data_IF_684451778201
#
_entry.id   IF_684451778201
#
_cell.length_a   1.000
_cell.length_b   1.000
_cell.length_c   1.000
_cell.angle_alpha   90.00
_cell.angle_beta   90.00
_cell.angle_gamma   90.00
#
_symmetry.space_group_name_H-M   'P 1'
#
loop_
_entity.id
_entity.type
_entity.pdbx_description
1 polymer ?
#
# COMPACT_ATOMS: atom_id res chain seq x y z
N UNK A 1 -4.70 0.67 10.20
CA UNK A 1 -4.05 -0.44 11.16
C UNK A 1 -2.56 -1.57 10.47
N UNK A 2 -3.29 -2.38 9.64
CA UNK A 2 -2.62 -3.20 9.06
C UNK A 2 -1.42 -2.64 8.26
N UNK A 3 -1.35 -1.71 7.44
CA UNK A 3 -0.23 -0.76 6.38
C UNK A 3 0.70 -0.43 8.02
N UNK A 4 0.77 0.18 8.83
CA UNK A 4 1.19 0.72 10.12
C UNK A 4 2.10 -0.34 10.51
N UNK A 5 1.24 -1.61 11.13
CA UNK A 5 2.19 -2.42 11.44
C UNK A 5 3.19 -2.90 10.60
N UNK A 6 2.98 -3.15 9.65
CA UNK A 6 3.40 -3.60 8.45
C UNK A 6 4.93 -2.92 8.14
N UNK A 7 4.66 -1.70 8.09
CA UNK A 7 6.09 -0.45 8.31
C UNK A 7 6.94 -0.60 8.97
N UNK A 8 6.77 -0.82 10.39
CA UNK A 8 7.29 -1.15 11.51
C UNK A 8 7.48 -2.29 11.28
N UNK A 9 7.35 -3.60 11.07
CA UNK A 9 8.05 -4.92 10.73
C UNK A 9 8.73 -4.84 10.08
N UNK A 10 8.79 -4.22 8.85
CA UNK A 10 9.80 -4.25 7.66
C UNK A 10 10.38 -2.62 7.21
N UNK A 11 10.45 -1.90 8.43
CA UNK A 11 11.71 -1.06 8.05
C UNK A 11 13.17 -1.47 8.73
N UNK A 12 13.10 -2.07 9.75
CA UNK A 12 14.70 -2.62 9.63
C UNK A 12 14.70 -3.70 8.86
N UNK A 13 14.61 -4.09 7.61
CA UNK A 13 14.88 -4.98 6.82
C UNK A 13 16.45 -5.04 6.30
N UNK A 14 16.92 -3.51 6.02
CA UNK A 14 17.95 -3.47 5.66
C UNK A 14 18.50 -2.12 6.43
N UNK A 15 18.02 -1.17 7.22
CA UNK A 15 18.11 -0.19 7.95
C UNK A 15 18.86 -1.11 9.71
N UNK A 16 18.11 -1.66 9.63
CA UNK A 16 18.56 -2.83 10.99
C UNK A 16 20.43 -3.15 10.55
N UNK A 17 20.31 -3.93 9.24
CA UNK A 17 21.42 -4.54 8.97
C UNK A 17 22.86 -3.22 9.39
N UNK A 18 22.28 -2.09 8.72
CA UNK A 18 23.27 -1.35 8.61
C UNK A 18 23.57 -0.67 10.09
N UNK A 19 22.32 -0.54 11.20
CA UNK A 19 22.69 -0.20 11.82
C UNK A 19 23.64 -0.93 13.05
N UNK A 20 23.71 -2.61 12.98
CA UNK A 20 24.22 -3.57 13.60
C UNK A 20 26.01 -3.76 12.60
N UNK A 21 26.21 -3.12 11.70
CA UNK A 21 27.15 -3.18 10.62
C UNK A 21 27.42 -4.70 10.34
N UNK A 22 26.15 -5.38 10.06
CA UNK A 22 26.27 -6.87 9.64
C UNK A 22 26.50 -6.97 8.46
N UNK A 23 26.17 -5.69 7.88
CA UNK A 23 26.27 -5.79 6.30
C UNK A 23 27.21 -6.38 5.80
N UNK A 24 28.39 -6.07 6.16
CA UNK A 24 30.21 -6.82 6.10
C UNK A 24 30.21 -8.23 5.81
N UNK A 25 29.37 -8.65 6.69
CA UNK A 25 29.54 -10.28 6.86
C UNK A 25 28.61 -10.90 5.52
N UNK A 26 27.22 -10.24 5.18
CA UNK A 26 26.62 -10.54 4.78
C UNK A 26 27.15 -10.70 2.85
N UNK A 27 27.76 -9.25 2.98
CA UNK A 27 28.55 -8.91 1.52
C UNK A 27 30.17 -10.03 1.25
N UNK A 28 30.05 -10.85 2.26
CA UNK A 28 31.51 -11.41 1.84
C UNK A 28 30.49 -13.56 1.84
N UNK A 29 29.17 -13.34 1.85
CA UNK A 29 28.46 -14.18 1.33
C UNK A 29 28.52 -14.42 -0.33
N UNK A 30 28.44 -15.49 -0.83
CA UNK A 30 28.25 -15.81 -2.23
C UNK A 30 26.87 -14.92 -3.10
N UNK A 31 26.52 -15.15 -2.33
CA UNK A 31 24.95 -14.38 -3.06
C UNK A 31 24.63 -12.89 -2.07
N UNK A 32 25.39 -12.41 -1.43
CA UNK A 32 25.20 -11.38 -0.31
C UNK A 32 24.46 -10.12 -0.91
N UNK A 33 24.99 -9.76 -2.27
CA UNK A 33 24.65 -8.98 -2.87
C UNK A 33 23.05 -8.60 -3.53
N UNK A 34 22.75 -8.70 -4.84
CA UNK A 34 21.53 -8.26 -5.79
C UNK A 34 20.88 -9.49 -5.38
N UNK A 35 21.10 -10.83 -5.35
CA UNK A 35 20.14 -11.93 -5.04
C UNK A 35 19.74 -12.37 -3.39
N UNK A 36 20.34 -11.78 -2.33
CA UNK A 36 20.00 -11.08 -1.02
C UNK A 36 18.92 -9.58 -0.88
N UNK A 37 18.95 -8.91 -1.50
CA UNK A 37 18.06 -7.97 -2.20
C UNK A 37 16.78 -8.15 -2.61
N UNK A 38 16.40 -9.33 -3.42
CA UNK A 38 15.59 -9.77 -4.21
C UNK A 38 15.05 -10.61 -2.85
N UNK A 39 15.54 -12.04 -2.13
CA UNK A 39 14.82 -12.87 -1.34
C UNK A 39 14.56 -11.75 -0.20
N UNK A 40 15.02 -10.85 0.30
CA UNK A 40 14.48 -9.81 0.83
C UNK A 40 13.15 -9.43 0.49
N UNK A 41 13.04 -8.79 -0.39
CA UNK A 41 11.94 -8.11 -1.26
C UNK A 41 11.06 -9.22 -1.20
N UNK A 42 11.23 -10.42 -1.69
CA UNK A 42 10.25 -11.47 -1.88
C UNK A 42 9.54 -11.72 -0.26
N UNK A 43 10.12 -11.46 0.18
CA UNK A 43 9.74 -12.35 1.99
C UNK A 43 9.00 -11.20 2.49
N UNK A 44 9.25 -9.62 2.65
CA UNK A 44 8.57 -8.60 2.48
C UNK A 44 6.94 -8.50 1.85
N UNK A 45 7.12 -8.66 0.50
CA UNK A 45 6.02 -8.82 -0.14
C UNK A 45 4.93 -10.09 0.11
N UNK A 46 5.69 -11.12 0.62
CA UNK A 46 4.64 -12.49 0.92
C UNK A 46 4.31 -12.16 2.43
N UNK A 47 5.00 -11.41 3.37
CA UNK A 47 4.65 -11.27 4.59
C UNK A 47 3.54 -10.56 4.46
N UNK A 48 3.46 -9.38 3.73
CA UNK A 48 2.36 -8.37 3.80
C UNK A 48 1.36 -8.93 3.10
N UNK A 49 1.16 -9.58 1.68
CA UNK A 49 0.31 -10.50 1.20
C UNK A 49 -0.71 -11.10 2.63
N UNK A 50 0.17 -11.94 2.89
CA UNK A 50 -0.32 -13.22 3.82
C UNK A 50 -1.17 -12.80 5.21
N UNK A 51 -0.33 -11.39 5.75
CA UNK A 51 -0.85 -11.00 6.60
C UNK A 51 -2.12 -10.13 6.44
N UNK A 52 -1.93 -9.64 5.44
CA UNK A 52 -3.50 -8.60 4.70
C UNK A 52 -4.56 -9.58 4.92
N UNK A 53 -4.27 -10.39 3.41
CA UNK A 53 -5.01 -11.74 3.49
C UNK A 53 -5.68 -12.26 4.48
N UNK A 54 -5.24 -12.32 6.04
CA UNK A 54 -5.37 -13.14 6.78
C UNK A 54 -6.33 -12.17 7.44
N UNK A 55 -5.76 -10.93 7.97
CA UNK A 55 -6.76 -10.18 8.56
C UNK A 55 -8.20 -9.28 8.06
N UNK A 56 -8.10 -9.39 6.77
CA UNK A 56 -9.09 -9.13 5.73
C UNK A 56 -10.14 -10.50 5.90
N UNK A 57 -9.71 -11.84 5.92
CA UNK A 57 -10.30 -12.84 6.28
C UNK A 57 -11.25 -12.68 7.61
N UNK A 58 -10.31 -12.60 8.35
CA UNK A 58 -10.88 -12.91 9.90
C UNK A 58 -11.93 -11.42 9.79
N UNK A 59 -12.08 -10.10 9.32
CA UNK A 59 -12.74 -9.34 9.55
C UNK A 59 -14.23 -9.52 8.61
N UNK A 60 -14.05 -10.08 7.00
CA UNK A 60 -15.32 -10.91 6.58
C UNK A 60 -15.73 -11.93 7.55
N UNK A 61 -15.26 -13.02 7.69
CA UNK A 61 -15.79 -14.03 8.69
C UNK A 61 -16.36 -13.17 9.60
N UNK A 62 -15.69 -12.41 10.44
CA UNK A 62 -16.68 -11.93 11.71
C UNK A 62 -17.99 -10.91 11.04
N UNK A 63 -17.98 -10.32 9.94
CA UNK A 63 -19.38 -9.15 9.28
C UNK A 63 -19.94 -10.17 9.21
N UNK A 64 -19.99 -11.46 8.26
CA UNK A 64 -20.85 -12.34 8.03
C UNK A 64 -21.28 -13.42 8.82
N UNK A 65 -20.60 -13.63 9.74
CA UNK A 65 -20.93 -14.13 11.32
C UNK A 65 -22.60 -13.17 11.84
N UNK A 66 -21.91 -12.46 12.03
CA UNK A 66 -22.56 -10.93 12.73
C UNK A 66 -24.29 -10.71 11.62
N UNK A 67 -23.82 -10.28 10.41
CA UNK A 67 -24.92 -9.78 9.86
C UNK A 67 -25.50 -10.63 8.56
N UNK A 68 -24.66 -11.87 8.91
CA UNK A 68 -25.37 -12.71 7.85
C UNK A 68 -25.24 -12.87 5.86
N UNK A 69 -25.90 -13.41 4.98
CA UNK A 69 -25.20 -13.18 3.88
C UNK A 69 -26.37 -12.58 3.54
N UNK A 70 -27.85 -12.77 3.77
CA UNK A 70 -28.66 -11.64 3.80
C UNK A 70 -28.35 -10.99 2.62
N UNK A 71 -27.32 -9.66 3.14
CA UNK A 71 -27.29 -8.28 3.06
C UNK A 71 -25.92 -8.37 1.39
N UNK A 72 -25.41 -9.88 1.11
CA UNK A 72 -24.79 -9.32 0.31
C UNK A 72 -25.17 -9.24 -1.55
N UNK A 73 -26.16 -9.74 -1.63
CA UNK A 73 -26.99 -9.43 -2.83
C UNK A 73 -27.54 -7.86 -3.29
N UNK A 74 -27.56 -7.13 -1.56
CA UNK A 74 -28.31 -5.93 -2.01
C UNK A 74 -27.38 -5.12 -2.49
N UNK A 75 -27.86 -4.02 -2.94
CA UNK A 75 -27.34 -3.31 -3.73
C UNK A 75 -26.69 -2.12 -2.79
N UNK A 76 -25.38 -1.37 -3.23
CA UNK A 76 -24.22 -0.97 -2.70
C UNK A 76 -25.37 0.29 -2.01
N UNK A 77 -25.98 1.07 -2.71
CA UNK A 77 -26.74 2.31 -1.95
C UNK A 77 -27.24 2.15 -0.49
N UNK A 78 -27.60 1.13 -0.37
CA UNK A 78 -28.35 0.09 0.74
C UNK A 78 -27.26 1.27 2.30
N UNK A 79 -25.65 1.01 1.90
CA UNK A 79 -25.15 1.18 3.08
C UNK A 79 -24.51 2.50 2.13
N UNK A 80 -24.61 3.09 1.09
CA UNK A 80 -24.13 4.68 0.53
C UNK A 80 -25.29 5.21 -0.49
N UNK A 81 -26.24 5.77 0.12
CA UNK A 81 -27.25 6.12 -0.88
C UNK A 81 -26.74 7.15 -2.05
N UNK A 82 -25.51 7.81 -1.70
CA UNK A 82 -25.19 8.89 -2.85
C UNK A 82 -24.54 7.98 -3.47
N UNK A 83 -24.19 6.76 -3.47
CA UNK A 83 -23.07 6.03 -4.47
C UNK A 83 -23.76 6.01 -5.84
N UNK A 84 -23.57 6.13 -6.84
CA UNK A 84 -23.66 6.56 -8.18
C UNK A 84 -23.28 5.12 -8.96
N UNK A 85 -22.68 4.36 -8.56
CA UNK A 85 -22.26 2.94 -8.66
C UNK A 85 -23.22 1.57 -8.66
N UNK A 86 -24.13 0.54 -9.86
CA UNK A 86 -24.93 0.04 -9.27
C UNK A 86 -23.80 -1.56 -9.39
N UNK A 87 -23.24 -1.87 -8.27
CA UNK A 87 -23.05 -2.85 -7.70
C UNK A 87 -23.47 -3.32 -6.64
N UNK A 88 -23.16 -4.79 -6.43
CA UNK A 88 -23.53 -5.79 -5.26
C UNK A 88 -22.92 -4.83 -4.25
N UNK A 89 -23.40 -5.55 -2.88
CA UNK A 89 -22.20 -5.17 -1.62
C UNK A 89 -21.53 -5.99 -1.31
N UNK A 90 -21.15 -7.56 -2.06
CA UNK A 90 -20.01 -8.23 -1.91
C UNK A 90 -19.47 -7.50 -3.47
N UNK A 91 -19.23 -7.29 -4.61
CA UNK A 91 -18.59 -6.74 -5.58
C UNK A 91 -17.91 -5.68 -4.91
N UNK A 92 -18.59 -4.89 -4.14
CA UNK A 92 -18.04 -3.29 -3.42
C UNK A 92 -16.67 -4.05 -2.31
N UNK A 93 -17.48 -5.27 -1.56
CA UNK A 93 -16.09 -5.52 -0.58
C UNK A 93 -15.42 -6.29 -0.97
N UNK A 94 -14.76 -6.74 -2.53
CA UNK A 94 -14.36 -7.25 -2.81
C UNK A 94 -13.40 -6.78 -3.77
N UNK A 95 -13.83 -5.11 -4.15
CA UNK A 95 -12.89 -4.33 -4.84
C UNK A 95 -12.80 -3.86 -3.50
N UNK A 96 -12.34 -3.08 -2.21
CA UNK A 96 -12.56 -2.37 -1.10
C UNK A 96 -11.22 -3.49 -0.80
N UNK A 97 -11.05 -4.92 -0.32
CA UNK A 97 -9.89 -5.74 -0.36
C UNK A 97 -8.81 -5.95 -1.25
N UNK A 98 -9.51 -5.63 -2.66
CA UNK A 98 -8.55 -6.22 -3.85
C UNK A 98 -7.44 -4.22 -3.58
N UNK A 99 -8.23 -3.09 -3.26
CA UNK A 99 -7.49 -1.55 -3.05
C UNK A 99 -6.74 -1.47 -1.90
N UNK A 100 -7.01 -2.19 -0.69
CA UNK A 100 -6.72 -2.54 0.05
C UNK A 100 -5.14 -2.72 0.18
N UNK A 101 -5.30 -4.05 -0.21
CA UNK A 101 -3.87 -5.32 -0.72
C UNK A 101 -3.03 -4.48 -1.50
N UNK A 102 -3.37 -3.98 -2.84
CA UNK A 102 -2.34 -2.91 -3.60
C UNK A 102 -2.09 -1.52 -2.64
N UNK A 103 -2.85 -0.85 -1.65
CA UNK A 103 -2.55 0.22 -0.93
C UNK A 103 -1.32 -0.27 -0.17
N UNK A 104 -1.58 -1.60 1.06
CA UNK A 104 -0.48 -2.28 1.31
C UNK A 104 0.68 -2.62 0.57
N UNK A 105 0.78 -3.29 -0.31
CA UNK A 105 1.75 -3.30 -1.48
C UNK A 105 2.61 -2.73 -1.89
N UNK A 106 2.06 -0.91 -2.60
CA UNK A 106 2.78 -0.11 -2.42
C UNK A 106 3.13 0.80 -1.47
N UNK A 107 2.83 1.10 -0.02
CA UNK A 107 3.49 1.50 1.16
C UNK A 107 4.43 0.72 1.42
N UNK A 108 4.29 -0.88 1.98
CA UNK A 108 5.68 -1.07 1.62
C UNK A 108 6.69 -1.59 0.89
N UNK A 109 6.50 -1.42 -0.90
CA UNK A 109 7.46 -1.32 -1.29
C UNK A 109 8.34 0.25 -0.96
N UNK A 110 7.37 1.33 -0.51
CA UNK A 110 8.37 2.46 -0.46
C UNK A 110 8.72 2.25 1.06
N UNK A 111 8.34 1.38 1.82
CA UNK A 111 9.60 1.58 3.69
C UNK A 111 10.15 0.41 3.07
N UNK A 112 10.66 -1.09 1.99
CA UNK A 112 11.73 -1.63 1.39
C UNK A 112 12.70 -0.56 0.63
N UNK A 113 12.61 0.88 -0.10
CA UNK A 113 13.06 1.38 -0.73
C UNK A 113 13.65 2.61 0.18
N UNK A 114 12.87 2.59 1.13
CA UNK A 114 13.64 4.36 2.54
C UNK A 114 14.44 3.06 3.24
N UNK A 115 14.56 1.68 3.15
CA UNK A 115 15.07 1.32 4.44
C UNK A 115 16.21 1.08 3.62
N UNK A 116 16.48 0.52 2.34
CA UNK A 116 17.66 0.73 1.56
C UNK A 116 18.31 1.81 0.83
N UNK A 117 17.96 2.62 1.48
CA UNK A 117 18.61 4.01 1.32
C UNK A 117 18.61 4.60 2.79
N UNK A 118 18.25 4.09 3.80
CA UNK A 118 18.26 4.95 5.30
C UNK A 118 19.18 4.07 6.25
N UNK A 119 19.60 4.38 6.74
CA UNK A 119 21.00 3.89 7.65
C UNK A 119 20.19 3.58 9.50
N UNK A 120 19.49 4.32 9.50
CA UNK A 120 18.64 4.18 10.71
C UNK A 120 17.18 3.47 10.76
N UNK A 121 16.73 2.31 11.15
CA UNK A 121 15.63 2.01 11.17
C UNK A 121 14.33 2.48 11.37
N UNK A 122 14.15 3.30 12.65
CA UNK A 122 13.53 4.61 13.49
C UNK A 122 13.19 5.19 12.06
N UNK A 123 14.08 6.27 11.58
CA UNK A 123 14.43 7.34 10.41
C UNK A 123 12.70 6.48 9.21
N UNK A 124 13.50 5.58 8.85
CA UNK A 124 12.55 4.77 8.15
C UNK A 124 11.04 4.67 8.62
N UNK A 125 11.00 4.62 9.57
CA UNK A 125 9.42 4.01 10.44
C UNK A 125 8.66 5.75 10.27
N UNK A 126 9.59 6.75 10.68
CA UNK A 126 8.80 7.91 10.92
C UNK A 126 8.15 8.13 9.59
N UNK A 127 9.31 8.55 8.42
CA UNK A 127 9.00 8.67 7.23
C UNK A 127 8.04 7.80 6.57
N UNK A 128 8.02 7.04 6.48
CA UNK A 128 6.70 5.51 6.28
C UNK A 128 5.53 6.33 6.77
N UNK A 129 5.62 6.60 8.47
CA UNK A 129 4.32 6.80 8.83
C UNK A 129 4.13 7.87 8.87
N UNK A 130 4.36 9.30 8.78
CA UNK A 130 4.22 10.39 7.87
C UNK A 130 3.42 10.44 6.36
N UNK A 131 3.80 9.75 5.56
CA UNK A 131 3.66 9.53 4.02
C UNK A 131 2.63 8.73 4.57
N UNK A 132 2.26 7.54 5.37
CA UNK A 132 0.70 6.81 5.27
C UNK A 132 -0.47 7.96 5.80
N UNK A 133 0.19 8.61 6.94
CA UNK A 133 -1.21 9.63 8.06
C UNK A 133 -1.20 10.85 6.74
N UNK A 134 -0.25 11.80 6.14
CA UNK A 134 -0.54 12.98 5.69
C UNK A 134 -1.82 12.90 4.90
N UNK A 135 -2.36 11.78 4.09
CA UNK A 135 -3.57 12.35 3.14
C UNK A 135 -4.43 12.46 4.06
N UNK A 136 -4.69 11.34 5.31
CA UNK A 136 -5.81 11.43 6.03
C UNK A 136 -5.84 13.00 6.98
N UNK A 137 -4.55 13.65 7.51
CA UNK A 137 -4.43 14.76 7.98
C UNK A 137 -4.84 15.86 7.24
N UNK A 138 -4.84 15.55 6.02
CA UNK A 138 -4.91 16.58 5.22
C UNK A 138 -6.04 16.93 4.40
N UNK A 139 -6.83 16.15 4.84
CA UNK A 139 -8.12 15.48 3.73
C UNK A 139 -9.76 16.86 4.18
N UNK A 140 -9.59 17.71 3.31
CA UNK A 140 -10.58 18.65 2.92
C UNK A 140 -9.79 19.67 3.61
N UNK A 141 -8.31 20.12 3.69
CA UNK A 141 -8.27 21.39 4.00
C UNK A 141 -7.20 22.22 2.89
N UNK A 142 -6.77 21.49 1.54
CA UNK A 142 -6.13 21.75 0.49
C UNK A 142 -6.68 22.35 -0.66
N UNK A 143 -6.23 22.84 -1.30
CA UNK A 143 -6.62 23.39 -2.68
C UNK A 143 -7.16 21.96 -3.72
N UNK A 144 -8.00 21.74 -4.24
CA UNK A 144 -8.56 21.28 -5.13
C UNK A 144 -7.57 19.87 -6.17
N UNK A 145 -6.57 20.97 -6.34
CA UNK A 145 -5.31 20.35 -7.20
C UNK A 145 -4.48 19.38 -6.10
N UNK A 146 -4.22 20.15 -5.16
CA UNK A 146 -3.14 19.11 -3.77
C UNK A 146 -3.91 17.59 -3.75
N UNK A 147 -5.38 18.30 -3.68
CA UNK A 147 -6.43 16.98 -2.85
C UNK A 147 -6.46 15.75 -3.89
N UNK A 148 -6.50 16.36 -5.32
CA UNK A 148 -6.35 15.34 -6.15
C UNK A 148 -5.50 14.01 -6.53
N UNK A 149 -3.82 15.17 -6.54
CA UNK A 149 -2.59 14.36 -6.01
C UNK A 149 -2.35 13.08 -4.73
N UNK A 150 -3.19 14.11 -3.70
CA UNK A 150 -3.30 13.14 -2.63
C UNK A 150 -4.01 11.92 -2.58
N UNK A 151 -5.66 12.24 -2.84
CA UNK A 151 -6.24 11.02 -3.77
C UNK A 151 -5.50 9.93 -4.45
N UNK A 152 -4.58 10.71 -5.59
CA UNK A 152 -4.22 9.65 -6.43
C UNK A 152 -2.78 8.70 -5.54
N UNK A 153 -2.68 8.92 -4.45
CA UNK A 153 -1.60 8.14 -3.36
C UNK A 153 -2.66 6.94 -2.89
N UNK A 154 -1.19 6.22 -3.38
CA UNK A 154 -2.38 4.26 -3.21
C UNK A 154 -2.42 3.69 -2.26
N UNK A 155 -2.02 4.31 -1.00
CA UNK A 155 -2.68 4.46 0.51
C UNK A 155 -3.86 5.47 1.16
N UNK A 156 -3.98 6.14 0.13
CA UNK A 156 -5.16 7.23 0.48
C UNK A 156 -6.43 6.77 -0.09
N UNK A 157 -6.34 5.82 -1.01
CA UNK A 157 -7.56 5.71 -1.90
C UNK A 157 -8.71 5.07 -0.69
N UNK A 158 -9.17 5.93 -0.62
CA UNK A 158 -10.91 5.71 0.34
C UNK A 158 -11.77 4.91 -0.26
N UNK A 159 -12.61 4.32 0.10
CA UNK A 159 -13.74 3.34 -0.17
C UNK A 159 -14.92 4.66 -0.74
N UNK A 160 -14.58 5.22 -0.34
CA UNK A 160 -15.59 6.54 -0.27
C UNK A 160 -15.30 7.29 -1.92
N UNK A 161 -14.12 7.41 -2.59
CA UNK A 161 -13.93 7.56 -3.92
C UNK A 161 -13.92 6.59 -4.85
N UNK A 162 -14.47 5.76 -4.52
CA UNK A 162 -14.78 4.07 -5.29
C UNK A 162 -16.24 4.13 -5.76
N UNK A 163 -17.25 5.07 -4.94
CA UNK A 163 -18.24 5.19 -4.68
C UNK A 163 -18.83 6.16 -5.53
N UNK A 164 -18.07 7.67 -5.19
CA UNK A 164 -18.04 8.91 -5.90
C UNK A 164 -17.70 8.71 -7.75
N UNK A 165 -18.68 8.96 -8.54
CA UNK A 165 -18.15 9.12 -9.57
C UNK A 165 -17.17 10.19 -10.34
N UNK A 166 -16.28 10.75 -9.88
CA UNK A 166 -15.18 12.20 -9.52
C UNK A 166 -14.40 11.00 -11.00
N UNK A 167 -14.47 12.08 -12.26
CA UNK A 167 -14.06 11.79 -13.18
C UNK A 167 -12.83 12.69 -13.52
N UNK A 168 -11.73 11.81 -13.14
CA UNK A 168 -10.20 12.77 -13.25
C UNK A 168 -9.99 12.89 -14.90
N UNK A 169 -9.89 14.37 -15.17
CA UNK A 169 -8.94 14.67 -15.95
C UNK A 169 -8.09 14.47 -16.02
N UNK A 170 -7.37 13.77 -16.90
CA UNK A 170 -5.68 13.34 -16.72
C UNK A 170 -5.77 13.70 -18.54
N UNK A 171 -4.77 14.54 -18.92
CA UNK A 171 -4.55 14.49 -20.06
C UNK A 171 -5.58 14.70 -21.45
N UNK A 172 -6.89 15.59 -20.92
CA UNK A 172 -7.96 15.34 -21.88
C UNK A 172 -9.13 14.32 -22.00
N UNK A 173 -8.23 12.95 -20.75
CA UNK A 173 -9.15 12.13 -21.54
C UNK A 173 -9.84 12.43 -20.05
N UNK A 174 -11.03 11.66 -19.79
CA UNK A 174 -11.91 11.08 -19.12
C UNK A 174 -12.23 9.77 -18.52
N UNK A 175 -11.03 9.55 -17.63
CA UNK A 175 -10.70 8.02 -17.00
C UNK A 175 -11.63 7.91 -16.04
N UNK A 176 -12.37 6.37 -15.75
CA UNK A 176 -13.32 6.02 -14.60
C UNK A 176 -12.17 5.78 -13.63
N UNK A 177 -12.47 6.63 -11.75
CA UNK A 177 -11.82 6.61 -10.72
C UNK A 177 -11.11 5.29 -10.51
N UNK A 178 -12.18 3.88 -10.43
CA UNK A 178 -11.56 2.94 -10.00
C UNK A 178 -10.19 2.29 -11.02
N UNK A 179 -10.29 2.86 -12.06
CA UNK A 179 -9.29 2.55 -13.16
C UNK A 179 -7.91 2.70 -12.22
N UNK A 180 -7.69 4.44 -12.32
CA UNK A 180 -6.94 5.20 -11.85
C UNK A 180 -6.25 4.47 -10.36
N UNK A 181 -6.80 4.04 -9.34
CA UNK A 181 -7.08 3.78 -7.98
C UNK A 181 -6.08 2.37 -8.11
N UNK A 182 -6.54 1.44 -9.22
CA UNK A 182 -6.05 0.18 -9.33
C UNK A 182 -4.67 0.08 -10.18
N UNK A 183 -4.58 1.09 -11.08
CA UNK A 183 -3.29 1.15 -11.78
C UNK A 183 -2.07 1.80 -11.09
N UNK A 184 -2.55 3.02 -10.60
CA UNK A 184 -1.69 3.42 -9.98
C UNK A 184 -0.67 3.09 -8.86
N UNK A 185 -1.47 2.25 -7.74
CA UNK A 185 -0.58 1.80 -7.23
C UNK A 185 0.30 0.49 -7.60
N UNK A 186 -0.23 0.03 -8.80
CA UNK A 186 0.71 -1.22 -9.55
C UNK A 186 1.97 -0.53 -10.29
N UNK A 187 1.53 0.64 -10.58
CA UNK A 187 2.49 1.57 -11.38
C UNK A 187 3.94 1.69 -10.26
N UNK A 188 3.32 2.38 -9.57
CA UNK A 188 4.28 3.11 -8.07
C UNK A 188 4.81 1.92 -7.51
N UNK A 189 4.40 0.29 -7.07
CA UNK A 189 4.73 -0.73 -6.34
C UNK A 189 6.17 -1.68 -7.84
N UNK A 190 5.81 -1.54 -8.49
CA UNK A 190 6.20 -1.64 -9.87
C UNK A 190 7.82 -1.10 -10.20
N UNK A 191 7.78 0.31 -9.94
CA UNK A 191 8.79 1.15 -10.02
C UNK A 191 9.67 0.86 -8.77
N UNK A 192 9.20 1.45 -7.77
CA UNK A 192 9.93 1.15 -6.07
C UNK A 192 10.90 -0.34 -6.09
N UNK A 193 10.20 -1.41 -6.32
CA UNK A 193 10.90 -2.49 -5.81
C UNK A 193 12.43 -2.19 -6.76
N UNK A 194 12.59 -1.94 -7.76
CA UNK A 194 13.80 -1.66 -8.86
C UNK A 194 14.64 -1.33 -8.14
N UNK A 195 14.10 -0.19 -7.52
CA UNK A 195 15.05 1.24 -6.75
C UNK A 195 15.74 0.80 -5.68
N UNK A 196 14.61 0.08 -4.77
CA UNK A 196 15.38 -0.27 -3.81
C UNK A 196 16.83 -1.25 -4.15
N UNK A 197 16.28 -2.15 -5.23
CA UNK A 197 17.58 -3.07 -5.75
C UNK A 197 18.90 -2.27 -5.95
N UNK A 198 18.64 -1.26 -6.72
CA UNK A 198 19.30 -0.15 -7.41
C UNK A 198 20.45 0.56 -5.88
N UNK A 199 19.38 0.89 -4.71
CA UNK A 199 20.05 1.85 -3.76
C UNK A 199 20.95 0.74 -3.05
N UNK A 200 20.32 -0.67 -3.04
CA UNK A 200 21.26 -1.35 -1.83
C UNK A 200 22.60 -1.79 -3.24
N UNK A 201 22.30 -1.97 -4.22
CA UNK A 201 23.70 -1.97 -4.36
C UNK A 201 24.64 -0.85 -4.77
N UNK A 202 24.21 0.39 -4.60
CA UNK A 202 24.78 1.38 -4.87
C UNK A 202 25.59 2.15 -3.69
N UNK A 203 25.05 1.75 -2.45
CA UNK A 203 25.45 1.70 -1.04
C UNK A 203 26.73 0.93 -1.04
N UNK A 204 26.80 0.29 -1.64
CA UNK A 204 27.89 -0.67 -1.49
C UNK A 204 29.12 -0.98 -2.20
N UNK A 205 29.00 -0.05 -3.38
CA UNK A 205 29.73 0.02 -4.23
C UNK A 205 30.70 1.23 -4.15
#
# INVERSE_FOLDING_TARGET
>A
FTAMALCIAIAPVFAGEYQQKTDSVLLCAKYGRKKLAHAKINAALMLTAGTYILCSGIYIAGQLAFVGTRALNCPVQLIKPLATVSMTIWQAEAYAVLLGLLGCLAIVALTVALSARLTAAFSVIIISLLVLILPFGFSGSLPDMLQSIVALMPFASNFSELMRTNLYHIFGMRIWSPYVLVVVPIIITAALLPIAVRFYTRHEA
#
